data_IF_406136923039
#
_entry.id   IF_406136923039
#
_cell.length_a   1.000
_cell.length_b   1.000
_cell.length_c   1.000
_cell.angle_alpha   90.00
_cell.angle_beta   90.00
_cell.angle_gamma   90.00
#
_symmetry.space_group_name_H-M   'P 1'
#
loop_
_entity.id
_entity.type
_entity.pdbx_description
1 polymer ?
#
# COMPACT_ATOMS: atom_id res chain seq x y z
N UNK A 1 -33.27 -5.26 -41.47
CA UNK A 1 -32.04 -5.21 -40.90
C UNK A 1 -31.94 -5.51 -39.54
N UNK A 2 -31.73 -6.33 -38.58
CA UNK A 2 -31.72 -6.24 -37.45
C UNK A 2 -30.25 -5.81 -36.84
N UNK A 3 -30.36 -5.42 -35.69
CA UNK A 3 -29.08 -4.94 -35.20
C UNK A 3 -28.09 -6.25 -34.86
N UNK A 4 -26.94 -6.77 -35.20
CA UNK A 4 -26.38 -7.95 -35.21
C UNK A 4 -26.26 -7.93 -33.53
N UNK A 5 -26.88 -9.10 -32.88
CA UNK A 5 -26.36 -9.34 -31.29
C UNK A 5 -25.19 -9.80 -31.58
N UNK A 6 -24.32 -9.10 -31.92
CA UNK A 6 -22.27 -8.99 -31.66
C UNK A 6 -21.33 -7.50 -31.06
N UNK A 7 -22.59 -7.02 -30.50
CA UNK A 7 -21.51 -5.92 -29.88
C UNK A 7 -21.33 -6.74 -28.49
N UNK A 8 -20.19 -7.00 -28.91
CA UNK A 8 -18.73 -8.21 -28.20
C UNK A 8 -18.86 -8.23 -27.28
N UNK A 9 -18.79 -9.16 -26.34
CA UNK A 9 -18.97 -9.99 -24.94
C UNK A 9 -17.64 -8.62 -24.51
N UNK A 10 -17.78 -8.23 -23.54
CA UNK A 10 -16.64 -7.55 -22.86
C UNK A 10 -15.11 -8.47 -22.58
N UNK A 11 -14.35 -7.60 -23.37
CA UNK A 11 -13.01 -8.75 -23.39
C UNK A 11 -12.34 -8.24 -22.45
N UNK A 12 -11.50 -8.74 -21.33
CA UNK A 12 -10.66 -8.42 -20.26
C UNK A 12 -9.63 -8.45 -20.54
N UNK A 13 -8.39 -7.55 -20.26
CA UNK A 13 -6.85 -7.88 -20.38
C UNK A 13 -6.72 -8.11 -18.82
N UNK A 14 -5.17 -8.08 -18.94
CA UNK A 14 -5.01 -8.03 -17.17
C UNK A 14 -3.10 -7.87 -17.10
N UNK A 15 -2.63 -6.57 -16.93
CA UNK A 15 -1.27 -6.53 -17.03
C UNK A 15 -1.01 -7.56 -15.76
N UNK A 16 -0.30 -8.56 -15.64
CA UNK A 16 0.20 -9.45 -14.72
C UNK A 16 0.75 -10.38 -14.84
N UNK A 17 1.73 -10.81 -13.54
CA UNK A 17 2.68 -12.01 -13.59
C UNK A 17 1.83 -13.55 -13.84
N UNK A 18 1.90 -14.17 -15.05
CA UNK A 18 1.12 -14.80 -14.92
C UNK A 18 1.02 -16.17 -14.17
N UNK A 19 1.99 -16.76 -13.31
CA UNK A 19 2.35 -17.32 -12.29
C UNK A 19 1.45 -16.99 -10.54
N UNK A 20 1.13 -15.83 -10.85
CA UNK A 20 0.57 -15.33 -9.60
C UNK A 20 -0.67 -15.21 -9.32
N UNK A 21 -0.92 -15.28 -8.24
CA UNK A 21 -2.64 -15.87 -7.65
C UNK A 21 -3.69 -15.04 -7.95
N UNK A 22 -2.56 -13.50 -8.07
CA UNK A 22 -3.68 -12.31 -8.28
C UNK A 22 -4.50 -12.23 -10.15
N UNK A 23 -3.52 -12.98 -11.07
CA UNK A 23 -4.06 -12.83 -12.15
C UNK A 23 -4.79 -14.29 -12.51
N UNK A 24 -4.59 -15.68 -11.31
CA UNK A 24 -5.29 -16.70 -11.57
C UNK A 24 -6.90 -16.47 -10.86
N UNK A 25 -6.60 -15.61 -9.78
CA UNK A 25 -8.28 -15.04 -9.05
C UNK A 25 -8.99 -14.23 -9.90
N UNK A 26 -8.46 -13.31 -10.81
CA UNK A 26 -9.13 -12.66 -11.59
C UNK A 26 -9.42 -13.01 -12.92
N UNK A 27 -8.97 -14.39 -13.54
CA UNK A 27 -9.15 -14.76 -14.79
C UNK A 27 -10.33 -15.58 -13.69
N UNK A 28 -10.93 -16.49 -12.62
CA UNK A 28 -11.59 -17.11 -12.49
C UNK A 28 -12.64 -16.33 -12.07
N UNK A 29 -12.59 -15.25 -11.29
CA UNK A 29 -14.11 -14.42 -11.57
C UNK A 29 -14.99 -14.01 -12.99
N UNK A 30 -13.65 -13.59 -14.29
CA UNK A 30 -14.33 -13.59 -15.07
C UNK A 30 -14.71 -14.42 -15.75
N UNK A 31 -14.47 -15.44 -15.52
CA UNK A 31 -15.01 -17.05 -16.12
C UNK A 31 -16.05 -17.49 -15.19
N UNK A 32 -16.44 -16.87 -13.99
CA UNK A 32 -17.75 -17.23 -12.92
C UNK A 32 -18.40 -16.05 -13.96
N UNK A 33 -18.12 -15.27 -13.69
CA UNK A 33 -19.07 -14.51 -14.50
C UNK A 33 -19.87 -14.28 -15.64
N UNK A 34 -19.40 -15.60 -16.45
CA UNK A 34 -19.94 -16.21 -17.89
C UNK A 34 -18.90 -15.61 -18.94
N UNK A 35 -17.67 -15.04 -18.80
CA UNK A 35 -17.35 -14.10 -20.03
C UNK A 35 -16.08 -15.08 -20.33
N UNK A 36 -15.35 -14.74 -21.36
CA UNK A 36 -14.03 -15.16 -21.81
C UNK A 36 -13.15 -14.97 -21.04
N UNK A 37 -11.83 -16.10 -21.18
CA UNK A 37 -11.35 -15.87 -20.39
C UNK A 37 -10.29 -14.28 -20.58
N UNK A 38 -9.32 -13.39 -19.44
CA UNK A 38 -9.08 -12.39 -20.02
C UNK A 38 -7.65 -12.53 -20.65
N UNK A 39 -7.08 -11.71 -21.51
CA UNK A 39 -5.44 -11.78 -22.00
C UNK A 39 -4.74 -11.07 -21.06
N UNK A 40 -3.85 -12.35 -20.80
CA UNK A 40 -2.86 -12.14 -19.99
C UNK A 40 -1.60 -11.16 -20.70
N UNK A 41 -1.19 -10.50 -19.73
CA UNK A 41 0.12 -9.45 -20.48
C UNK A 41 1.05 -9.29 -19.79
N UNK A 42 2.23 -10.41 -19.67
CA UNK A 42 3.33 -10.63 -18.82
C UNK A 42 3.75 -8.93 -18.18
N UNK A 43 4.27 -8.87 -16.66
CA UNK A 43 4.99 -7.72 -16.70
C UNK A 43 6.44 -7.74 -17.38
N UNK A 44 7.05 -8.44 -17.18
CA UNK A 44 8.43 -8.66 -17.84
C UNK A 44 8.49 -8.26 -19.39
N UNK A 45 7.46 -8.39 -20.36
CA UNK A 45 7.37 -8.45 -21.57
C UNK A 45 6.91 -6.61 -21.84
N UNK A 46 5.88 -6.52 -20.63
CA UNK A 46 5.42 -4.90 -20.92
C UNK A 46 7.09 -4.08 -20.39
N UNK A 47 7.37 -4.32 -19.53
CA UNK A 47 8.75 -3.98 -19.11
C UNK A 47 9.86 -3.14 -20.21
N UNK A 48 10.19 -5.08 -20.90
CA UNK A 48 10.74 -5.08 -21.44
C UNK A 48 10.89 -4.36 -23.19
N UNK A 49 9.60 -4.31 -23.55
CA UNK A 49 8.87 -3.59 -24.96
C UNK A 49 8.75 -1.62 -24.17
N UNK A 50 8.65 -1.44 -22.83
CA UNK A 50 8.77 -0.77 -22.18
C UNK A 50 6.97 0.34 -22.91
N UNK A 51 5.78 -0.85 -22.74
CA UNK A 51 4.75 -0.72 -23.16
C UNK A 51 3.74 -2.26 -23.31
N UNK A 52 2.54 -1.68 -23.50
CA UNK A 52 2.20 -2.53 -24.67
C UNK A 52 0.76 -1.98 -25.23
N UNK A 53 0.02 -2.56 -26.39
CA UNK A 53 -1.01 -2.31 -27.02
C UNK A 53 -2.41 -3.01 -27.08
N UNK A 54 -3.23 -2.27 -26.59
CA UNK A 54 -4.77 -2.79 -25.86
C UNK A 54 -5.80 -2.70 -27.29
N UNK A 55 -6.59 -3.46 -27.60
CA UNK A 55 -7.86 -3.50 -28.42
C UNK A 55 -8.87 -2.18 -27.91
N UNK A 56 -9.60 -1.88 -28.61
CA UNK A 56 -10.51 -0.30 -28.38
C UNK A 56 -11.57 -0.95 -27.47
N UNK A 57 -11.85 -2.51 -27.72
CA UNK A 57 -13.10 -2.95 -26.73
C UNK A 57 -12.51 -3.60 -25.39
N UNK A 58 -11.35 -3.76 -25.41
CA UNK A 58 -10.71 -4.45 -24.30
C UNK A 58 -10.61 -3.56 -22.76
N UNK A 59 -11.16 -4.38 -21.91
CA UNK A 59 -10.89 -3.47 -20.39
C UNK A 59 -9.47 -4.21 -19.59
N UNK A 60 -8.89 -2.60 -19.08
CA UNK A 60 -7.58 -3.52 -19.27
C UNK A 60 -7.05 -3.45 -17.14
N UNK A 61 -7.03 -4.07 -16.56
CA UNK A 61 -6.64 -4.38 -15.37
C UNK A 61 -4.88 -4.21 -15.06
N UNK A 62 -4.87 -3.83 -14.18
CA UNK A 62 -3.13 -3.70 -13.76
C UNK A 62 -3.00 -4.60 -12.42
N UNK A 63 -2.49 -5.28 -12.66
CA UNK A 63 -2.26 -6.55 -11.10
C UNK A 63 -0.58 -5.60 -10.63
N UNK A 64 -0.38 -5.93 -9.22
CA UNK A 64 1.19 -6.30 -8.70
C UNK A 64 2.37 -6.85 -9.74
N UNK A 65 3.46 -5.91 -10.17
CA UNK A 65 4.22 -6.86 -10.47
C UNK A 65 5.41 -7.11 -9.47
N UNK A 66 4.94 -7.89 -8.63
CA UNK A 66 5.86 -8.06 -7.13
C UNK A 66 5.84 -9.64 -7.09
N UNK A 67 6.39 -10.02 -6.20
CA UNK A 67 6.56 -11.95 -6.18
C UNK A 67 7.12 -12.42 -7.84
N UNK A 68 7.48 -12.00 -8.55
CA UNK A 68 8.27 -12.06 -9.54
C UNK A 68 9.80 -11.61 -9.95
N UNK A 69 10.76 -12.18 -9.34
CA UNK A 69 12.31 -11.94 -9.69
C UNK A 69 13.02 -11.01 -10.53
N UNK A 70 12.60 -11.29 -12.31
CA UNK A 70 12.64 -10.90 -13.35
C UNK A 70 11.99 -9.34 -13.39
N UNK A 71 11.35 -9.53 -13.04
CA UNK A 71 10.20 -7.97 -12.89
C UNK A 71 10.84 -7.17 -11.52
N UNK A 72 11.34 -7.60 -10.60
CA UNK A 72 11.96 -6.50 -9.52
C UNK A 72 13.58 -6.49 -10.21
N UNK A 73 13.95 -7.32 -10.83
CA UNK A 73 15.14 -7.27 -11.48
C UNK A 73 14.83 -6.00 -12.58
N UNK A 74 14.00 -5.90 -13.36
CA UNK A 74 13.83 -4.99 -14.17
C UNK A 74 13.40 -3.37 -13.65
N UNK A 75 13.00 -3.24 -12.63
CA UNK A 75 12.40 -2.38 -11.87
C UNK A 75 13.32 -1.72 -11.51
N UNK A 76 14.19 -2.46 -10.17
CA UNK A 76 14.61 -2.45 -9.24
C UNK A 76 16.56 -1.95 -9.33
N UNK A 77 16.39 -3.18 -10.48
CA UNK A 77 18.19 -3.49 -10.92
C UNK A 77 18.73 -3.84 -9.65
N UNK A 78 18.32 -4.86 -9.02
CA UNK A 78 18.88 -5.72 -7.73
C UNK A 78 18.82 -6.77 -7.81
N UNK A 79 20.11 -7.59 -7.49
CA UNK A 79 19.82 -9.11 -8.30
C UNK A 79 19.66 -10.15 -6.52
N UNK A 80 18.94 -9.43 -5.72
CA UNK A 80 18.44 -10.17 -4.83
C UNK A 80 16.82 -9.71 -4.04
N UNK A 81 15.78 -10.15 -4.44
CA UNK A 81 14.64 -9.63 -4.42
C UNK A 81 14.39 -9.27 -2.86
N UNK A 82 14.67 -9.75 -1.98
CA UNK A 82 14.89 -9.64 -0.41
C UNK A 82 15.79 -8.12 -0.23
N UNK A 83 16.16 -7.73 -1.28
CA UNK A 83 16.93 -6.77 -1.24
C UNK A 83 16.07 -5.42 -0.73
N UNK A 84 16.23 -4.16 0.03
CA UNK A 84 15.40 -2.97 0.63
C UNK A 84 15.64 -1.61 -0.41
N UNK A 85 16.50 -1.51 -0.93
CA UNK A 85 16.98 -0.73 -2.08
C UNK A 85 16.66 -0.60 -3.62
N UNK A 86 16.77 1.11 -4.18
CA UNK A 86 16.06 0.97 -5.46
C UNK A 86 14.80 1.29 -5.93
N UNK A 87 14.01 1.63 -4.43
CA UNK A 87 12.40 1.50 -4.47
C UNK A 87 12.20 3.10 -5.54
N UNK A 88 13.25 3.81 -5.81
CA UNK A 88 13.43 5.12 -6.59
C UNK A 88 12.98 4.79 -7.99
N UNK A 89 14.07 4.03 -7.92
CA UNK A 89 14.33 3.62 -9.67
C UNK A 89 13.04 2.72 -9.86
N UNK A 90 12.43 1.69 -8.91
CA UNK A 90 11.51 0.92 -9.26
C UNK A 90 10.29 2.14 -9.64
N UNK A 91 10.23 2.62 -8.84
CA UNK A 91 8.68 3.64 -9.13
C UNK A 91 9.34 4.72 -10.64
N UNK A 92 10.24 4.70 -11.43
CA UNK A 92 9.98 5.60 -12.29
C UNK A 92 10.24 4.59 -13.13
N UNK A 93 10.64 3.46 -13.43
CA UNK A 93 10.48 2.37 -14.56
C UNK A 93 9.06 1.67 -14.29
N UNK A 94 8.58 1.87 -13.58
CA UNK A 94 6.71 1.26 -13.30
C UNK A 94 6.05 2.49 -13.87
N UNK A 95 6.09 3.36 -13.46
CA UNK A 95 5.31 4.88 -14.02
C UNK A 95 5.58 5.05 -15.57
N UNK A 96 7.60 4.33 -16.07
CA UNK A 96 7.30 4.08 -17.41
C UNK A 96 6.75 4.02 -18.68
N UNK A 97 6.73 2.02 -17.57
CA UNK A 97 6.07 1.01 -18.31
C UNK A 97 4.44 1.76 -18.44
N UNK A 98 4.15 2.05 -17.46
CA UNK A 98 2.33 2.27 -17.35
C UNK A 98 2.32 3.37 -18.39
N UNK A 99 3.16 4.54 -18.41
CA UNK A 99 2.65 5.28 -19.31
C UNK A 99 3.38 4.79 -21.23
N UNK A 100 3.66 3.73 -21.18
CA UNK A 100 4.08 3.02 -22.39
C UNK A 100 2.43 2.24 -22.85
N UNK A 101 1.46 2.33 -22.01
CA UNK A 101 0.31 0.87 -22.34
C UNK A 101 -0.68 2.15 -22.90
N UNK A 102 -1.20 1.48 -24.25
CA UNK A 102 -2.09 2.50 -25.31
C UNK A 102 -2.94 1.84 -25.70
N UNK A 103 -4.32 2.08 -25.72
CA UNK A 103 -5.54 1.41 -26.47
C UNK A 103 -6.40 1.16 -25.13
N UNK A 104 -7.71 0.58 -25.21
CA UNK A 104 -8.26 -0.45 -23.87
C UNK A 104 -9.20 0.50 -23.01
N UNK A 105 -9.54 0.41 -22.52
CA UNK A 105 -10.34 0.88 -21.36
C UNK A 105 -9.57 0.43 -19.57
N UNK A 106 -9.04 1.48 -18.96
CA UNK A 106 -8.01 1.23 -18.70
C UNK A 106 -8.64 1.15 -16.73
N UNK A 107 -8.55 -0.06 -15.68
CA UNK A 107 -9.45 -0.08 -14.72
C UNK A 107 -8.50 1.09 -13.64
N UNK A 108 -7.21 1.35 -13.83
CA UNK A 108 -6.24 2.32 -13.09
C UNK A 108 -6.03 3.01 -13.76
N UNK A 109 -5.25 4.50 -13.46
CA UNK A 109 -4.71 5.51 -13.75
C UNK A 109 -3.33 6.05 -13.99
N UNK A 110 -2.98 6.16 -14.57
CA UNK A 110 -1.01 6.73 -14.86
C UNK A 110 -1.13 7.94 -13.35
N UNK A 111 -1.77 8.40 -13.43
CA UNK A 111 -1.71 9.70 -12.86
C UNK A 111 -1.73 9.48 -11.27
N UNK A 112 -2.69 8.74 -11.18
CA UNK A 112 -3.63 8.29 -9.96
C UNK A 112 -2.04 7.48 -8.76
N UNK A 113 -2.00 6.66 -9.76
CA UNK A 113 -0.74 5.52 -9.43
C UNK A 113 0.50 6.25 -8.99
N UNK A 114 0.83 7.44 -10.49
CA UNK A 114 2.09 7.99 -9.89
C UNK A 114 1.80 8.46 -8.33
N UNK A 115 0.69 9.11 -7.66
CA UNK A 115 -0.06 9.28 -6.70
C UNK A 115 0.32 8.17 -5.54
N UNK A 116 -0.45 7.72 -5.60
CA UNK A 116 -0.72 6.20 -4.90
C UNK A 116 1.08 5.18 -4.56
N UNK A 117 1.38 5.26 -5.47
CA UNK A 117 2.97 4.16 -5.41
C UNK A 117 4.23 5.45 -4.52
N UNK A 118 3.83 6.85 -4.29
CA UNK A 118 4.43 8.10 -3.74
C UNK A 118 3.76 8.20 -2.10
N UNK A 119 4.32 7.60 -0.89
CA UNK A 119 3.71 7.99 -0.67
C UNK A 119 3.80 9.00 0.48
N UNK A 120 4.14 10.46 -0.01
CA UNK A 120 4.73 11.63 0.37
C UNK A 120 3.61 12.42 0.34
N UNK A 121 3.08 12.31 -1.94
CA UNK A 121 2.22 12.77 -2.54
C UNK A 121 0.59 12.13 -1.74
N UNK A 122 1.28 10.32 -1.92
CA UNK A 122 -0.29 10.15 -1.63
C UNK A 122 -0.89 11.01 0.00
N UNK A 123 0.11 11.28 1.19
CA UNK A 123 -0.30 11.82 1.99
C UNK A 123 -0.72 13.04 1.79
N UNK A 124 0.23 14.19 1.03
CA UNK A 124 -0.50 15.55 1.24
C UNK A 124 -1.93 15.51 0.33
N UNK A 125 -1.90 14.92 -0.96
CA UNK A 125 -3.70 14.95 -1.57
C UNK A 125 -4.42 14.11 -0.34
N UNK A 126 -4.56 13.23 0.19
CA UNK A 126 -5.03 13.04 1.59
C UNK A 126 -5.50 14.17 2.67
N UNK A 127 -4.53 14.90 3.17
CA UNK A 127 -4.21 15.98 3.99
C UNK A 127 -5.31 17.00 3.04
N UNK A 128 -5.12 17.51 2.20
CA UNK A 128 -5.25 17.94 1.07
C UNK A 128 -7.00 18.31 1.29
N UNK A 129 -7.75 17.35 0.76
CA UNK A 129 -8.94 16.65 1.11
C UNK A 129 -9.50 16.17 2.15
N UNK A 130 -9.22 16.80 3.52
CA UNK A 130 -9.48 16.76 4.56
C UNK A 130 -9.85 15.34 5.59
N UNK A 131 -9.13 14.44 4.76
CA UNK A 131 -9.32 13.12 4.98
C UNK A 131 -7.64 12.95 6.02
N UNK A 132 -8.35 12.42 7.69
CA UNK A 132 -7.05 11.96 8.66
C UNK A 132 -6.44 11.25 8.32
N UNK A 133 -4.85 12.05 8.51
CA UNK A 133 -3.71 11.31 8.16
C UNK A 133 -2.52 11.71 9.11
N UNK A 134 -1.98 10.84 9.69
CA UNK A 134 -0.66 10.81 10.24
C UNK A 134 -0.09 12.39 10.24
N UNK A 135 0.16 13.58 10.93
CA UNK A 135 0.84 14.38 10.73
C UNK A 135 2.54 13.96 10.16
N UNK A 136 3.04 14.56 8.94
CA UNK A 136 4.29 14.21 8.32
C UNK A 136 4.82 15.37 8.16
N UNK A 137 6.00 15.59 8.16
CA UNK A 137 6.92 17.10 7.79
C UNK A 137 7.91 16.63 6.48
N UNK A 138 7.56 15.49 5.74
CA UNK A 138 7.83 15.32 4.63
C UNK A 138 6.91 14.98 3.09
N UNK A 139 5.42 15.93 3.74
CA UNK A 139 4.21 15.61 3.16
C UNK A 139 3.53 17.09 2.70
N UNK A 140 2.86 17.28 1.68
CA UNK A 140 2.42 18.58 1.45
C UNK A 140 3.43 20.14 0.78
N UNK A 141 2.79 21.40 0.42
CA UNK A 141 3.69 22.33 0.02
C UNK A 141 4.95 22.36 0.48
N UNK A 142 4.69 22.38 1.66
CA UNK A 142 6.37 22.74 2.72
C UNK A 142 6.75 21.37 3.02
N UNK A 143 7.15 20.15 2.21
CA UNK A 143 7.44 18.99 2.56
C UNK A 143 9.22 18.92 2.57
N UNK A 144 9.58 19.03 4.04
CA UNK A 144 10.77 18.68 3.80
C UNK A 144 11.78 17.65 3.17
N UNK A 145 12.96 17.76 2.47
CA UNK A 145 13.84 16.79 2.18
C UNK A 145 14.04 15.98 3.10
N UNK A 146 14.66 14.87 2.88
CA UNK A 146 15.06 14.16 4.04
C UNK A 146 16.44 13.45 3.60
N UNK A 147 17.82 14.01 3.96
CA UNK A 147 18.97 13.15 3.19
C UNK A 147 19.37 11.91 3.68
N UNK A 148 19.48 12.33 5.04
CA UNK A 148 19.89 11.12 5.70
C UNK A 148 19.20 11.42 7.12
N UNK A 149 19.73 10.56 8.33
CA UNK A 149 19.92 10.70 9.37
C UNK A 149 19.56 11.83 10.65
N UNK A 150 20.88 12.63 10.12
CA UNK A 150 20.30 14.39 10.72
C UNK A 150 19.24 14.94 10.48
N UNK A 151 18.73 14.80 9.48
CA UNK A 151 17.77 15.44 8.63
C UNK A 151 16.44 14.87 9.98
N UNK A 152 16.47 13.47 9.52
CA UNK A 152 15.41 12.45 10.69
C UNK A 152 15.46 13.26 12.17
N UNK A 153 16.77 13.31 12.83
CA UNK A 153 16.94 13.58 14.16
C UNK A 153 16.03 14.82 14.21
N UNK A 154 16.59 16.24 13.37
CA UNK A 154 16.69 17.67 13.16
C UNK A 154 14.83 17.44 12.86
N UNK A 155 13.95 17.09 11.98
CA UNK A 155 12.67 17.18 12.11
C UNK A 155 12.11 16.36 13.21
N UNK A 156 12.43 15.71 14.04
CA UNK A 156 11.64 14.71 14.91
C UNK A 156 11.99 15.82 16.22
N UNK A 157 13.07 16.93 16.27
CA UNK A 157 12.80 18.01 17.57
C UNK A 157 12.09 19.43 16.80
N UNK A 158 12.15 19.97 15.66
CA UNK A 158 11.15 20.64 15.01
C UNK A 158 9.83 20.64 15.05
N UNK A 159 9.48 19.14 14.84
CA UNK A 159 8.20 18.84 15.07
C UNK A 159 7.39 18.21 16.41
N UNK A 160 8.22 17.77 17.09
CA UNK A 160 8.27 17.58 18.41
C UNK A 160 7.05 16.42 18.14
N UNK A 161 8.31 15.71 17.44
CA UNK A 161 7.87 13.98 17.30
C UNK A 161 8.96 13.17 17.72
N UNK A 162 8.61 12.59 19.14
CA UNK A 162 9.72 11.85 19.58
C UNK A 162 9.35 10.17 19.25
N UNK A 163 8.29 9.78 18.59
CA UNK A 163 8.48 8.70 17.80
C UNK A 163 7.75 8.79 16.89
N UNK A 164 8.22 8.30 15.66
CA UNK A 164 7.63 8.36 14.07
C UNK A 164 7.83 7.44 13.93
N UNK A 165 7.45 6.71 12.07
CA UNK A 165 7.64 6.12 11.22
C UNK A 165 8.73 7.15 10.26
N UNK A 166 9.72 6.24 9.56
CA UNK A 166 10.29 6.61 8.41
C UNK A 166 10.35 5.25 7.67
N UNK A 167 10.01 5.97 6.08
CA UNK A 167 9.53 4.53 5.52
C UNK A 167 9.73 5.47 4.08
N UNK A 168 10.49 4.18 3.31
CA UNK A 168 10.77 4.55 1.68
C UNK A 168 9.15 4.91 1.17
N UNK A 169 9.86 6.17 0.35
CA UNK A 169 8.86 6.75 -0.26
C UNK A 169 7.85 6.31 -0.98
N UNK A 170 8.16 4.84 -2.19
CA UNK A 170 8.21 4.06 -3.05
C UNK A 170 7.99 2.63 -2.43
N UNK A 171 8.53 2.36 -1.36
CA UNK A 171 8.28 0.90 -0.71
C UNK A 171 6.82 0.50 -0.37
N UNK A 172 7.01 -0.75 -0.72
CA UNK A 172 5.87 -1.61 -0.20
C UNK A 172 5.79 -3.26 0.90
N UNK A 173 4.56 -3.54 1.40
CA UNK A 173 4.95 -4.29 2.50
C UNK A 173 5.90 -4.16 3.30
N UNK A 174 5.57 -3.11 3.95
CA UNK A 174 6.47 -2.80 5.50
C UNK A 174 8.25 -2.63 4.96
N UNK A 175 8.43 -3.22 3.95
CA UNK A 175 10.02 -3.20 3.38
C UNK A 175 10.50 -1.88 3.59
N UNK A 176 11.66 -1.18 4.43
CA UNK A 176 12.28 -0.30 4.38
C UNK A 176 11.95 0.54 5.52
N UNK A 177 10.93 -0.09 6.23
CA UNK A 177 10.39 0.46 7.25
C UNK A 177 10.69 0.80 8.76
N UNK A 178 11.21 1.93 9.90
CA UNK A 178 11.54 1.60 10.85
C UNK A 178 10.79 2.95 11.71
N UNK A 179 10.37 2.03 12.82
CA UNK A 179 9.56 2.82 13.77
C UNK A 179 10.80 3.23 14.67
N UNK A 180 10.57 4.65 15.03
CA UNK A 180 11.83 4.87 15.81
C UNK A 180 11.49 5.92 16.50
N UNK A 181 12.14 5.78 17.91
CA UNK A 181 11.69 6.84 19.06
C UNK A 181 12.82 7.33 19.88
N UNK A 182 12.47 8.59 20.04
CA UNK A 182 14.23 8.91 21.16
C UNK A 182 13.15 8.79 22.25
N UNK A 183 14.18 8.38 23.56
CA UNK A 183 13.75 8.50 24.99
C UNK A 183 14.53 9.51 25.42
N UNK A 184 14.48 9.78 26.97
CA UNK A 184 15.35 10.69 27.57
C UNK A 184 16.73 10.29 27.48
N UNK A 185 17.63 11.73 27.83
CA UNK A 185 19.11 11.77 27.40
C UNK A 185 19.69 11.60 25.92
N UNK A 186 18.19 11.48 24.87
CA UNK A 186 18.58 11.88 23.66
C UNK A 186 19.32 10.36 23.17
N UNK A 187 18.60 9.23 23.80
CA UNK A 187 18.85 7.99 23.35
C UNK A 187 18.00 7.88 22.31
N UNK A 188 18.00 6.58 21.56
CA UNK A 188 17.10 6.45 20.43
C UNK A 188 17.22 4.89 19.99
N UNK A 189 15.94 4.77 19.62
CA UNK A 189 15.78 2.79 19.22
C UNK A 189 14.69 3.17 17.96
N UNK A 190 15.32 1.87 17.02
CA UNK A 190 14.52 1.83 15.98
C UNK A 190 14.26 0.48 15.63
N UNK A 191 12.76 0.12 15.50
CA UNK A 191 12.13 -1.39 15.12
C UNK A 191 11.82 -1.33 14.03
N UNK A 192 12.73 -2.64 13.52
CA UNK A 192 12.48 -2.91 11.76
C UNK A 192 12.39 -4.34 11.73
N UNK A 193 12.39 -4.55 10.43
CA UNK A 193 12.99 -6.05 9.65
C UNK A 193 13.86 -5.82 8.94
N UNK A 194 14.06 -5.06 8.68
CA UNK A 194 15.71 -4.13 7.59
C UNK A 194 16.68 -4.88 8.56
N UNK A 195 17.51 -5.71 7.88
CA UNK A 195 19.14 -6.14 7.96
C UNK A 195 19.58 -5.87 7.64
N UNK A 196 21.33 -5.51 8.31
CA UNK A 196 22.23 -5.07 7.80
C UNK A 196 23.28 -5.55 7.46
N UNK A 197 24.32 -6.30 6.35
CA UNK A 197 24.96 -7.47 6.03
C UNK A 197 26.31 -6.69 6.45
N UNK A 198 27.16 -7.61 6.65
CA UNK A 198 28.41 -6.71 7.03
C UNK A 198 29.29 -6.07 5.70
N UNK A 199 28.57 -6.40 4.82
CA UNK A 199 28.67 -5.58 3.81
C UNK A 199 28.76 -4.25 3.12
N UNK A 200 27.41 -3.97 4.25
CA UNK A 200 26.22 -2.69 4.44
C UNK A 200 25.23 -2.88 3.96
N UNK A 201 25.21 -4.18 2.86
CA UNK A 201 23.73 -3.62 2.05
C UNK A 201 22.15 -4.44 3.33
N UNK A 202 21.22 -3.93 2.27
CA UNK A 202 20.02 -4.04 3.66
C UNK A 202 19.29 -4.76 3.19
N UNK A 203 18.66 -5.71 3.75
CA UNK A 203 17.82 -6.91 3.04
C UNK A 203 16.58 -7.02 4.08
N UNK A 204 15.13 -7.33 3.65
CA UNK A 204 13.57 -7.59 4.63
C UNK A 204 13.87 -9.03 4.66
N UNK A 205 14.74 -8.94 6.17
CA UNK A 205 14.71 -10.12 7.04
C UNK A 205 13.33 -10.87 7.13
N UNK A 206 12.00 -10.30 6.85
CA UNK A 206 11.13 -10.32 7.33
C UNK A 206 10.89 -10.39 9.05
N UNK A 207 11.98 -10.30 9.93
CA UNK A 207 12.20 -10.76 11.25
C UNK A 207 12.03 -9.60 11.89
N UNK A 208 11.12 -8.95 13.15
CA UNK A 208 11.51 -7.80 13.80
C UNK A 208 12.85 -7.87 14.61
N UNK A 209 13.96 -6.83 14.64
CA UNK A 209 14.76 -6.78 15.05
C UNK A 209 14.58 -5.22 15.75
N UNK A 210 15.62 -4.46 16.88
CA UNK A 210 15.67 -3.59 17.17
C UNK A 210 17.24 -3.35 17.32
N UNK A 211 17.27 -1.87 17.28
CA UNK A 211 18.98 -1.07 17.01
C UNK A 211 18.76 -0.24 17.97
N UNK A 212 19.40 -0.10 18.55
CA UNK A 212 20.19 0.46 20.00
C UNK A 212 20.74 1.25 20.17
N UNK A 213 22.05 1.01 19.26
CA UNK A 213 23.21 1.91 18.71
C UNK A 213 22.95 2.96 17.74
N UNK A 214 22.98 4.12 17.94
CA UNK A 214 22.23 5.06 16.65
C UNK A 214 23.09 5.41 15.51
N UNK A 215 24.81 4.68 15.53
CA UNK A 215 25.08 4.67 14.59
C UNK A 215 24.86 4.07 13.30
N UNK A 216 23.98 2.39 14.27
CA UNK A 216 23.39 1.02 12.95
C UNK A 216 22.16 1.78 12.60
N UNK A 217 21.28 2.57 13.33
CA UNK A 217 20.11 3.09 13.01
C UNK A 217 20.44 4.28 12.15
N UNK A 218 21.43 5.29 12.41
CA UNK A 218 22.13 6.16 11.12
C UNK A 218 22.31 5.63 9.93
N UNK A 219 23.28 4.51 9.68
CA UNK A 219 23.63 3.89 8.53
C UNK A 219 22.61 3.28 7.83
N UNK A 220 21.35 2.51 8.47
CA UNK A 220 20.13 2.41 7.94
C UNK A 220 19.44 3.52 7.07
N UNK A 221 18.94 4.22 7.82
CA UNK A 221 18.54 5.73 7.00
C UNK A 221 19.61 5.85 5.84
N UNK A 222 20.79 6.44 6.25
CA UNK A 222 21.81 7.23 5.07
C UNK A 222 21.69 5.91 3.54
N UNK A 223 21.55 4.61 4.01
CA UNK A 223 21.45 4.06 2.74
C UNK A 223 20.60 4.23 2.15
N UNK A 224 19.38 4.02 2.74
CA UNK A 224 17.95 4.28 1.97
C UNK A 224 17.34 5.76 1.39
N UNK A 225 18.22 6.76 2.20
CA UNK A 225 17.45 8.29 1.94
C UNK A 225 17.72 8.26 0.45
N UNK A 226 18.22 7.84 -0.48
CA UNK A 226 18.66 8.36 -1.83
C UNK A 226 16.92 7.39 -2.58
N UNK A 227 16.74 6.57 -2.09
CA UNK A 227 15.57 6.28 -2.76
C UNK A 227 14.30 7.10 -2.04
N UNK A 228 14.59 8.41 -1.70
CA UNK A 228 13.49 8.97 -0.77
C UNK A 228 12.71 8.60 0.32
N UNK A 229 12.72 9.46 1.37
CA UNK A 229 11.98 8.94 2.44
C UNK A 229 10.68 9.66 2.79
N UNK A 230 9.87 8.95 3.85
CA UNK A 230 8.58 9.98 4.50
C UNK A 230 8.66 9.22 5.67
N UNK A 231 7.99 10.90 6.63
CA UNK A 231 8.45 10.45 7.88
C UNK A 231 6.54 11.07 8.19
N UNK A 232 6.29 9.85 9.28
CA UNK A 232 4.94 10.06 9.78
C UNK A 232 5.13 9.97 11.21
N UNK A 233 3.99 10.48 12.09
CA UNK A 233 3.97 10.52 13.63
C UNK A 233 3.76 9.33 13.63
N UNK A 234 4.49 8.56 14.76
CA UNK A 234 3.67 7.08 15.24
C UNK A 234 2.67 7.32 16.10
N UNK A 235 1.52 6.84 15.46
CA UNK A 235 0.06 7.19 16.01
C UNK A 235 -0.09 5.80 17.16
N UNK A 236 -0.47 5.62 18.48
CA UNK A 236 -0.48 4.54 19.39
C UNK A 236 -1.49 3.98 18.82
N UNK A 237 -1.80 3.15 18.09
CA UNK A 237 -2.82 2.05 17.72
C UNK A 237 -3.73 1.51 18.80
N UNK A 238 -5.32 1.58 18.44
CA UNK A 238 -6.02 0.25 19.08
C UNK A 238 -5.37 -0.99 19.56
N UNK A 239 -5.60 -1.63 20.31
CA UNK A 239 -5.45 -3.10 20.36
C UNK A 239 -6.83 -3.54 20.20
N UNK A 240 -6.64 -5.18 19.81
CA UNK A 240 -7.40 -5.98 20.27
C UNK A 240 -7.03 -7.89 20.90
N UNK A 241 -7.64 -7.88 21.57
CA UNK A 241 -6.51 -8.83 22.54
C UNK A 241 -5.06 -8.73 22.97
N UNK A 242 -4.92 -7.15 23.37
CA UNK A 242 -3.29 -6.71 23.82
C UNK A 242 -2.45 -6.50 22.45
N UNK A 243 -3.17 -6.93 21.07
CA UNK A 243 -2.61 -6.75 20.16
C UNK A 243 -2.60 -5.63 19.29
N UNK A 244 -1.89 -4.78 18.69
CA UNK A 244 -1.95 -3.40 17.82
C UNK A 244 -3.03 -4.08 17.04
N UNK A 245 -3.57 -3.25 16.26
CA UNK A 245 -4.64 -3.63 15.55
C UNK A 245 -4.68 -2.16 13.94
N UNK A 246 -4.64 -2.44 13.15
CA UNK A 246 -5.25 -1.63 11.91
C UNK A 246 -6.31 -2.48 10.89
N UNK A 247 -7.10 -1.75 10.50
CA UNK A 247 -8.19 -2.17 9.03
C UNK A 247 -7.56 -1.71 7.62
N UNK A 248 -7.12 -3.07 7.29
CA UNK A 248 -7.36 -3.00 5.31
C UNK A 248 -8.78 -2.97 4.77
N UNK A 249 -9.00 -2.02 4.37
CA UNK A 249 -10.54 -1.25 4.05
C UNK A 249 -10.46 -1.90 1.95
N UNK A 250 -11.39 -2.44 1.21
CA UNK A 250 -11.07 -2.57 0.19
C UNK A 250 -12.50 -1.19 -0.57
N UNK A 251 -12.04 -0.58 -1.27
CA UNK A 251 -12.65 0.71 -1.98
C UNK A 251 -13.16 0.13 -3.25
N UNK A 252 -14.21 -0.43 -3.65
CA UNK A 252 -14.07 -0.30 -5.57
C UNK A 252 -15.36 0.76 -5.98
N UNK A 253 -15.37 0.85 -7.10
CA UNK A 253 -16.24 2.06 -7.43
C UNK A 253 -16.44 2.90 -6.51
N UNK A 254 -15.94 3.24 -5.45
CA UNK A 254 -16.13 4.52 -4.36
C UNK A 254 -16.97 3.97 -3.53
N UNK A 255 -17.30 2.39 -3.30
CA UNK A 255 -17.95 1.88 -2.10
C UNK A 255 -17.01 1.27 -0.94
N UNK A 256 -16.90 0.72 0.06
CA UNK A 256 -15.95 0.24 1.00
C UNK A 256 -17.11 -1.23 0.68
N UNK A 257 -16.18 -2.16 0.11
CA UNK A 257 -16.61 -3.77 -0.17
C UNK A 257 -15.97 -4.84 0.75
N UNK A 258 -15.30 -4.42 1.43
CA UNK A 258 -14.49 -5.69 2.11
C UNK A 258 -13.52 -4.74 3.41
N UNK A 259 -13.60 -5.74 4.40
CA UNK A 259 -12.58 -5.31 5.62
C UNK A 259 -12.23 -6.49 5.96
N UNK A 260 -10.66 -6.14 6.31
CA UNK A 260 -10.25 -7.22 7.39
C UNK A 260 -9.19 -6.61 7.88
N UNK A 261 -9.31 -6.60 9.86
CA UNK A 261 -8.83 -6.32 10.92
C UNK A 261 -7.13 -7.20 10.48
N UNK A 262 -6.14 -6.22 10.94
CA UNK A 262 -4.80 -6.85 11.29
C UNK A 262 -4.25 -6.77 12.25
N UNK A 263 -3.58 -7.66 13.20
CA UNK A 263 -3.52 -7.61 14.64
C UNK A 263 -1.57 -8.06 14.72
N UNK A 264 -1.17 -7.06 15.46
CA UNK A 264 0.35 -7.54 16.19
C UNK A 264 0.72 -7.48 17.16
N UNK A 265 1.97 -7.97 17.60
CA UNK A 265 2.98 -7.91 19.05
C UNK A 265 3.82 -6.43 18.66
N UNK A 266 3.81 -6.06 17.10
CA UNK A 266 5.13 -5.46 17.16
C UNK A 266 4.17 -4.01 16.12
N UNK A 267 4.81 -2.85 16.27
CA UNK A 267 3.59 -1.70 15.65
C UNK A 267 3.48 -1.84 14.38
N UNK A 268 4.75 -2.91 13.28
CA UNK A 268 3.99 -3.33 11.99
C UNK A 268 3.08 -4.61 12.55
N UNK A 269 2.17 -4.27 11.69
CA UNK A 269 0.71 -4.67 11.34
C UNK A 269 0.74 -5.58 10.49
N UNK A 270 1.80 -5.79 9.34
CA UNK A 270 1.60 -5.98 8.14
C UNK A 270 1.44 -7.89 8.33
N UNK A 271 0.67 -9.24 7.40
CA UNK A 271 0.38 -10.07 8.27
C UNK A 271 1.56 -10.72 7.41
N UNK A 272 2.68 -10.73 6.67
CA UNK A 272 3.63 -10.96 5.96
C UNK A 272 4.66 -10.46 7.33
N UNK A 273 4.58 -9.62 7.98
CA UNK A 273 5.65 -9.67 9.54
C UNK A 273 5.35 -10.45 10.78
N UNK A 274 4.40 -11.67 10.17
CA UNK A 274 3.73 -12.32 11.47
C UNK A 274 2.48 -11.53 12.09
N UNK A 275 1.62 -10.57 11.20
CA UNK A 275 0.43 -10.41 11.29
C UNK A 275 -0.84 -11.52 11.60
N UNK A 276 -1.91 -11.27 12.27
CA UNK A 276 -2.94 -12.26 12.20
C UNK A 276 -3.75 -11.77 11.74
N UNK A 277 -5.02 -12.26 10.97
CA UNK A 277 -6.61 -11.04 10.90
C UNK A 277 -6.97 -11.36 12.48
N UNK A 278 -7.70 -10.21 12.76
CA UNK A 278 -8.53 -9.88 13.55
C UNK A 278 -10.08 -9.79 13.84
N UNK A 279 -11.11 -10.12 14.60
CA UNK A 279 -12.02 -9.83 14.54
C UNK A 279 -12.75 -8.61 14.25
N UNK A 280 -12.91 -8.27 12.93
CA UNK A 280 -13.86 -7.37 12.50
C UNK A 280 -14.95 -7.06 13.05
N UNK A 281 -16.43 -8.24 13.65
CA UNK A 281 -17.33 -7.96 14.98
C UNK A 281 -17.09 -7.31 16.20
N UNK A 282 -15.62 -7.18 16.64
CA UNK A 282 -15.03 -7.03 18.09
C UNK A 282 -14.53 -5.48 17.92
N UNK A 283 -13.93 -5.37 15.95
CA UNK A 283 -13.54 -3.62 16.08
C UNK A 283 -15.42 -2.87 15.74
N UNK A 284 -16.20 -3.19 15.15
CA UNK A 284 -17.50 -2.71 15.33
C UNK A 284 -17.51 -2.39 16.38
N UNK A 285 -18.21 -3.49 17.56
CA UNK A 285 -18.29 -3.26 18.48
C UNK A 285 -17.25 -2.14 19.46
N UNK A 286 -16.26 -2.51 19.10
CA UNK A 286 -15.15 -1.57 19.96
C UNK A 286 -16.06 0.16 19.57
N UNK A 287 -15.74 0.41 17.97
CA UNK A 287 -16.34 1.44 17.23
C UNK A 287 -17.46 2.27 18.47
N UNK A 288 -18.64 1.03 18.40
CA UNK A 288 -20.14 1.45 18.85
C UNK A 288 -20.01 1.95 20.08
N UNK A 289 -19.23 0.70 21.15
CA UNK A 289 -18.81 1.40 22.41
C UNK A 289 -18.18 2.28 22.45
N UNK A 290 -17.35 2.90 21.74
CA UNK A 290 -16.76 4.61 21.77
C UNK A 290 -17.60 5.09 21.63
N UNK A 291 -18.92 5.12 21.22
CA UNK A 291 -19.89 6.34 20.42
C UNK A 291 -19.68 7.21 19.54
N UNK A 292 -19.08 5.83 18.51
CA UNK A 292 -18.72 6.64 16.87
C UNK A 292 -20.17 5.34 16.42
N UNK A 293 -19.95 5.49 15.23
CA UNK A 293 -21.13 4.70 13.83
C UNK A 293 -19.57 4.14 12.67
N UNK A 294 -19.94 2.71 12.58
CA UNK A 294 -19.15 1.91 11.89
C UNK A 294 -19.27 2.41 10.31
N UNK A 295 -20.07 3.13 9.89
CA UNK A 295 -20.36 3.51 8.73
C UNK A 295 -19.86 5.09 8.38
N UNK A 296 -19.14 5.76 9.44
CA UNK A 296 -18.34 6.83 9.62
C UNK A 296 -17.28 6.34 9.40
N UNK A 297 -16.37 5.28 9.75
CA UNK A 297 -15.20 4.75 9.73
C UNK A 297 -15.20 4.11 8.55
N UNK A 298 -16.00 3.21 7.57
CA UNK A 298 -16.04 3.13 6.54
C UNK A 298 -16.10 4.43 5.14
N UNK A 299 -16.52 5.57 5.82
CA UNK A 299 -16.97 6.61 4.90
C UNK A 299 -15.37 7.56 5.66
N UNK A 300 -14.66 7.28 5.99
CA UNK A 300 -12.99 7.86 5.36
C UNK A 300 -12.43 7.00 4.70
N UNK A 301 -12.73 5.76 4.71
CA UNK A 301 -11.74 5.00 3.33
C UNK A 301 -12.63 5.70 2.33
N UNK A 302 -13.68 5.62 1.78
CA UNK A 302 -14.17 5.92 1.01
C UNK A 302 -13.87 7.39 0.63
N UNK A 303 -14.14 8.23 2.02
CA UNK A 303 -13.39 10.05 1.23
C UNK A 303 -11.85 9.66 0.47
N UNK A 304 -10.95 8.48 1.35
CA UNK A 304 -9.74 8.49 1.09
C UNK A 304 -9.87 7.90 -0.52
N UNK A 305 -10.71 6.92 -1.03
CA UNK A 305 -10.68 6.80 -2.42
C UNK A 305 -11.14 7.71 -3.28
N UNK A 306 -11.92 8.57 -3.19
CA UNK A 306 -12.33 9.58 -3.78
C UNK A 306 -11.56 10.66 -4.59
N UNK A 307 -10.50 11.04 -3.79
CA UNK A 307 -8.88 11.64 -3.88
C UNK A 307 -8.65 10.81 -5.18
N UNK A 308 -8.81 9.88 -5.79
CA UNK A 308 -8.34 8.69 -6.79
C UNK A 308 -9.28 8.64 -7.57
N UNK A 309 -10.40 9.32 -8.39
CA UNK A 309 -11.63 8.65 -9.03
C UNK A 309 -11.51 8.10 -10.38
N UNK A 310 -10.70 8.38 -11.08
CA UNK A 310 -9.90 7.00 -12.49
C UNK A 310 -9.06 5.95 -11.81
N UNK A 311 -9.42 5.61 -10.55
CA UNK A 311 -9.01 4.18 -9.99
C UNK A 311 -9.89 3.63 -9.83
N UNK A 312 -10.54 2.31 -10.36
CA UNK A 312 -11.57 1.62 -9.99
C UNK A 312 -11.90 1.23 -8.63
N UNK A 313 -10.52 0.44 -8.22
CA UNK A 313 -10.18 -0.57 -6.44
C UNK A 313 -8.94 -0.09 -6.23
N UNK A 314 -9.00 0.85 -4.80
CA UNK A 314 -7.99 0.71 -3.93
C UNK A 314 -7.94 0.30 -2.71
N UNK A 315 -7.30 -0.34 -2.13
CA UNK A 315 -6.71 -0.71 -0.89
C UNK A 315 -6.70 0.31 0.06
N UNK A 316 -7.60 1.13 1.36
CA UNK A 316 -7.05 1.69 2.32
C UNK A 316 -6.46 1.07 3.69
N UNK A 317 -5.61 1.27 4.34
CA UNK A 317 -4.80 1.11 5.02
C UNK A 317 -5.45 1.95 6.60
N UNK A 318 -6.24 1.42 7.70
CA UNK A 318 -6.94 2.19 8.36
C UNK A 318 -6.45 2.41 9.80
N UNK A 319 -5.67 3.30 10.32
CA UNK A 319 -5.17 3.03 11.42
C UNK A 319 -6.19 3.56 12.41
N UNK A 320 -6.76 2.90 13.74
CA UNK A 320 -7.39 2.91 14.96
C UNK A 320 -6.65 3.88 15.66
N UNK A 321 -6.71 4.88 16.43
CA UNK A 321 -6.01 5.87 17.65
C UNK A 321 -6.61 4.66 19.07
N UNK A 322 -6.00 4.89 19.74
CA UNK A 322 -6.29 3.95 21.69
C UNK A 322 -7.95 4.96 21.64
N UNK A 323 -8.32 3.46 22.46
CA UNK A 323 -9.66 3.61 22.11
C UNK A 323 -10.85 3.80 21.35
N UNK A 324 -10.58 3.35 19.71
CA UNK A 324 -11.46 3.53 18.11
C UNK A 324 -12.27 4.92 18.02
N UNK A 325 -11.84 5.85 19.13
CA UNK A 325 -12.53 6.97 18.66
C UNK A 325 -12.30 8.25 17.54
N UNK A 326 -10.74 7.54 17.08
CA UNK A 326 -10.34 8.50 16.10
C UNK A 326 -9.48 7.59 15.06
N UNK A 327 -9.31 7.90 13.77
CA UNK A 327 -8.87 7.23 12.40
C UNK A 327 -8.26 8.05 11.93
N UNK A 328 -7.02 7.37 11.29
CA UNK A 328 -5.66 8.22 10.28
C UNK A 328 -5.77 6.86 9.32
N UNK A 329 -5.97 7.17 7.80
CA UNK A 329 -5.42 6.50 6.93
C UNK A 329 -3.93 6.82 6.47
N UNK A 330 -3.24 5.36 6.92
CA UNK A 330 -1.89 5.55 6.65
C UNK A 330 -1.29 4.80 5.73
N UNK A 331 -2.07 4.63 4.75
CA UNK A 331 -1.85 4.11 2.76
C UNK A 331 -2.97 3.96 2.22
N UNK A 332 -2.57 4.17 1.04
CA UNK A 332 -3.88 4.04 -0.01
C UNK A 332 -3.01 3.11 -1.00
N UNK A 333 -3.24 1.45 -1.27
CA UNK A 333 -2.81 0.95 -2.51
C UNK A 333 -3.16 0.51 -3.17
N UNK A 334 -2.88 1.28 -4.41
CA UNK A 334 -3.63 0.60 -5.88
C UNK A 334 -3.98 -1.00 -6.02
N UNK A 335 -2.98 -1.95 -5.50
CA UNK A 335 -3.11 -3.45 -6.00
C UNK A 335 -3.37 -3.78 -4.25
N UNK A 336 -4.41 -3.02 -3.72
CA UNK A 336 -4.38 -3.64 -2.40
C UNK A 336 -6.13 -4.45 -1.62
N UNK A 337 -6.13 -5.36 -2.75
CA UNK A 337 -7.44 -6.10 -3.50
C UNK A 337 -6.97 -7.68 -3.22
N UNK A 338 -6.09 -7.93 -2.52
CA UNK A 338 -5.86 -9.50 -2.41
C UNK A 338 -5.94 -10.12 -1.16
N UNK A 339 -7.00 -10.10 -0.55
CA UNK A 339 -7.58 -10.51 0.57
C UNK A 339 -8.24 -11.66 0.24
N UNK A 340 -7.56 -12.86 0.26
CA UNK A 340 -8.28 -14.43 0.16
C UNK A 340 -9.14 -14.91 1.17
N UNK A 341 -10.05 -15.77 0.84
CA UNK A 341 -11.19 -16.06 2.00
C UNK A 341 -11.93 -15.18 2.67
N UNK A 342 -11.85 -13.42 2.01
CA UNK A 342 -13.07 -13.20 2.42
C UNK A 342 -13.97 -12.76 1.67
N UNK A 343 -15.55 -12.16 2.28
CA UNK A 343 -16.47 -11.87 1.49
C UNK A 343 -17.06 -10.22 1.83
N UNK A 344 -18.12 -9.86 1.14
CA UNK A 344 -17.96 -8.29 0.81
C UNK A 344 -18.47 -8.37 1.74
N UNK A 345 -19.06 -6.99 2.47
CA UNK A 345 -19.65 -6.54 3.70
C UNK A 345 -20.81 -6.57 3.28
N UNK A 346 -22.16 -6.42 4.38
CA UNK A 346 -23.30 -6.28 4.67
C UNK A 346 -23.79 -4.70 4.03
N UNK A 347 -24.63 -5.27 3.25
CA UNK A 347 -24.99 -3.70 2.77
C UNK A 347 -24.58 -2.85 1.61
N UNK A 348 -23.36 -3.70 0.64
CA UNK A 348 -21.97 -3.16 0.49
C UNK A 348 -22.37 -3.50 -1.58
N UNK A 349 -23.30 -4.36 -1.77
CA UNK A 349 -23.59 -4.98 -3.03
C UNK A 349 -22.26 -6.06 -3.12
N UNK A 350 -21.53 -6.39 -2.64
CA UNK A 350 -20.45 -7.27 -2.71
C UNK A 350 -20.57 -8.56 -1.79
N UNK A 351 -21.89 -8.86 -0.81
CA UNK A 351 -22.36 -9.81 -0.57
C UNK A 351 -21.97 -10.92 -0.83
N UNK A 352 -20.96 -12.14 -0.09
CA UNK A 352 -20.79 -13.70 -0.75
C UNK A 352 -19.98 -13.21 -1.84
N UNK A 353 -19.41 -12.23 -2.74
CA UNK A 353 -18.66 -11.95 -3.56
C UNK A 353 -17.03 -12.23 -2.86
N UNK A 354 -15.83 -12.84 -3.56
CA UNK A 354 -14.82 -12.24 -3.04
C UNK A 354 -13.86 -11.40 -3.36
N UNK A 355 -13.32 -10.88 -3.57
CA UNK A 355 -12.49 -9.46 -3.87
C UNK A 355 -12.42 -8.92 -5.74
N UNK A 356 -12.21 -9.87 -6.30
CA UNK A 356 -12.04 -10.24 -7.56
C UNK A 356 -13.32 -9.84 -8.89
#
# INVERSE_FOLDING_TARGET
MSPSESEGAPRFAVVGNPENRRVALFTAAVRAAGLPAPRVVPWTEVLRAGGAEFAPGETVRLDSPGENAEADLLLRGVDDPTRVEGSARWYTRFLTAVGGLRGGVRLDDPADLAVLFDKRRCHAVLEAAGVPVPSSPTSGPAAAAVGGWDDVRRLMREHRMPRLFVKLAHGSSASGVLAVESGGRGRVRATTSVERAEDGRLYNSLRIRRYEDERDIAAVVDTLAPDGLHMERWVPKASQHGRAADLRVLVVAGRATHAVVRTSTAPLTNLHLGGARGDLDAARRAVEAAGGRWSDVLGVCERAAACFPRTLCVGVDLLPAVGWRRFAVGEVNAFGDLLPRLTGLPGSGAEGLDTY
#
